data_IF_244293599503
#
_entry.id   IF_244293599503
#
_cell.length_a   1.000
_cell.length_b   1.000
_cell.length_c   1.000
_cell.angle_alpha   90.00
_cell.angle_beta   90.00
_cell.angle_gamma   90.00
#
_symmetry.space_group_name_H-M   'P 1'
#
loop_
_entity.id
_entity.type
_entity.pdbx_description
1 polymer ?
#
# COMPACT_ATOMS: atom_id res chain seq x y z
N UNK A 1 0.93 17.12 0.10
CA UNK A 1 1.31 16.33 0.26
C UNK A 1 0.43 15.41 1.36
N UNK A 2 -0.71 15.89 1.89
CA UNK A 2 -1.20 15.28 2.94
C UNK A 2 -2.16 13.98 2.17
N UNK A 3 -2.38 14.34 0.80
CA UNK A 3 -3.26 13.34 0.06
C UNK A 3 -2.28 11.52 -0.16
N UNK A 4 -1.13 12.37 -0.55
CA UNK A 4 0.11 11.64 -0.70
C UNK A 4 0.35 10.69 0.40
N UNK A 5 0.41 11.51 1.77
CA UNK A 5 1.10 10.44 2.58
C UNK A 5 -0.50 8.86 2.99
N UNK A 6 -1.66 9.65 3.04
CA UNK A 6 -2.75 9.16 3.09
C UNK A 6 -2.75 7.81 1.56
N UNK A 7 -2.37 8.04 0.56
CA UNK A 7 -2.24 7.30 -0.13
C UNK A 7 -1.24 6.11 -0.14
N UNK A 8 -0.18 6.46 0.65
CA UNK A 8 0.64 5.29 1.15
C UNK A 8 0.28 4.73 2.05
N UNK A 9 -0.26 5.38 3.44
CA UNK A 9 -1.44 4.16 4.10
C UNK A 9 -2.18 3.19 3.57
N UNK A 10 -3.20 3.86 2.79
CA UNK A 10 -3.85 3.09 1.76
C UNK A 10 -3.43 1.72 1.77
N UNK A 11 -2.52 2.28 0.53
CA UNK A 11 -1.52 1.22 -0.19
C UNK A 11 -1.26 0.27 0.73
N UNK A 12 -0.32 0.80 1.83
CA UNK A 12 0.00 -0.42 2.86
C UNK A 12 -1.15 -1.13 3.64
N UNK A 13 -2.17 -0.43 3.92
CA UNK A 13 -2.94 -1.16 4.57
C UNK A 13 -3.88 -2.62 3.46
N UNK A 14 -3.85 -2.42 1.96
CA UNK A 14 -4.24 -3.38 1.44
C UNK A 14 -3.59 -4.63 0.93
N UNK A 15 -2.20 -4.38 1.83
CA UNK A 15 -1.23 -5.43 1.59
C UNK A 15 -2.26 -7.06 1.90
N UNK A 16 -1.76 -7.96 1.28
CA UNK A 16 -2.33 -9.06 1.57
C UNK A 16 -2.28 -9.88 3.02
N UNK A 17 -3.00 -9.91 4.06
CA UNK A 17 -2.84 -10.44 5.06
C UNK A 17 -2.74 -12.01 5.13
N UNK A 18 -2.88 -12.61 4.86
CA UNK A 18 -2.51 -14.02 4.28
C UNK A 18 -1.36 -14.33 3.89
N UNK A 19 -0.90 -13.56 3.01
CA UNK A 19 0.91 -13.80 2.27
C UNK A 19 1.90 -13.24 3.18
N UNK A 20 1.34 -11.96 4.02
CA UNK A 20 2.82 -12.17 4.84
C UNK A 20 2.45 -12.73 6.29
N UNK A 21 1.52 -14.02 6.82
CA UNK A 21 1.07 -14.57 7.77
C UNK A 21 0.99 -13.87 8.78
N UNK A 22 0.16 -12.72 8.40
CA UNK A 22 -0.22 -11.50 9.78
C UNK A 22 -1.40 -12.17 10.52
N UNK A 23 -1.40 -12.29 11.93
CA UNK A 23 -3.04 -12.63 12.30
C UNK A 23 -3.94 -12.05 12.23
N UNK A 24 -4.65 -12.04 13.43
CA UNK A 24 -6.19 -11.89 13.35
C UNK A 24 -6.17 -9.78 13.82
N UNK A 25 -4.83 -10.08 14.71
CA UNK A 25 -5.11 -9.23 15.51
C UNK A 25 -4.30 -7.71 14.55
N UNK A 26 -3.33 -8.03 13.41
CA UNK A 26 -2.53 -7.47 13.33
C UNK A 26 -3.29 -6.90 11.53
N UNK A 27 -4.70 -7.73 11.28
CA UNK A 27 -5.17 -7.23 10.18
C UNK A 27 -6.37 -6.15 10.84
N UNK A 28 -6.43 -6.44 12.47
CA UNK A 28 -7.77 -5.56 12.77
C UNK A 28 -6.77 -3.95 12.84
N UNK A 29 -5.62 -4.06 13.09
CA UNK A 29 -4.94 -3.03 13.29
C UNK A 29 -4.77 -2.30 12.29
N UNK A 30 -4.75 -3.32 10.71
CA UNK A 30 -4.44 -2.16 9.64
C UNK A 30 -5.86 -2.20 8.82
N UNK A 31 -6.85 -2.11 9.63
CA UNK A 31 -8.40 -1.78 9.28
C UNK A 31 -8.80 -0.45 10.02
N UNK A 32 -8.25 -0.65 11.25
CA UNK A 32 -8.55 0.61 12.48
C UNK A 32 -7.23 1.79 11.79
N UNK A 33 -6.28 1.66 11.05
CA UNK A 33 -5.24 2.62 10.42
C UNK A 33 -6.23 3.00 8.97
N UNK A 34 -6.92 2.68 8.09
CA UNK A 34 -7.36 2.50 7.41
C UNK A 34 -8.33 3.85 7.46
N UNK A 35 -9.32 2.70 8.25
CA UNK A 35 -10.92 4.03 8.64
C UNK A 35 -10.67 5.00 9.19
N UNK A 36 -9.27 4.93 10.04
CA UNK A 36 -8.73 6.55 10.60
C UNK A 36 -8.26 7.32 9.55
N UNK A 37 -7.44 6.89 8.46
CA UNK A 37 -6.52 7.70 7.38
C UNK A 37 -8.20 8.41 6.65
N UNK A 38 -9.27 7.87 6.37
CA UNK A 38 -10.61 7.68 5.70
C UNK A 38 -11.41 9.37 6.28
N UNK A 39 -10.86 9.02 7.88
CA UNK A 39 -11.72 9.81 8.50
C UNK A 39 -10.57 11.45 8.59
N UNK A 40 -9.40 10.83 8.99
CA UNK A 40 -8.73 12.50 8.62
C UNK A 40 -8.87 13.26 7.03
N UNK A 41 -8.95 12.43 5.82
CA UNK A 41 -9.17 12.67 4.83
C UNK A 41 -10.56 13.16 4.65
N UNK A 42 -11.62 12.83 5.33
CA UNK A 42 -12.88 13.25 5.03
C UNK A 42 -13.01 14.53 5.83
N UNK A 43 -12.54 14.65 7.06
CA UNK A 43 -12.11 16.13 7.79
C UNK A 43 -11.06 17.27 6.91
N UNK A 44 -9.90 16.78 6.37
CA UNK A 44 -9.21 17.80 5.60
C UNK A 44 -9.81 18.47 4.19
N UNK A 45 -10.48 17.43 2.62
CA UNK A 45 -11.75 17.67 2.25
C UNK A 45 -12.77 18.90 2.72
N UNK A 46 -13.49 18.33 3.74
CA UNK A 46 -14.39 19.28 4.75
C UNK A 46 -14.46 20.46 4.78
N UNK A 47 -13.41 20.26 6.07
CA UNK A 47 -12.91 21.64 6.62
C UNK A 47 -11.92 22.63 6.28
N UNK A 48 -10.99 22.22 5.78
CA UNK A 48 -9.24 22.16 5.13
C UNK A 48 -9.87 23.25 3.67
N UNK A 49 -10.01 21.96 2.66
CA UNK A 49 -10.78 22.32 1.55
C UNK A 49 -12.09 22.95 1.17
N UNK A 50 -13.08 22.63 1.89
CA UNK A 50 -14.18 23.99 2.22
C UNK A 50 -14.77 22.23 0.89
N UNK A 51 -14.73 21.62 0.47
CA UNK A 51 -15.22 21.04 -0.54
C UNK A 51 -16.50 20.56 0.11
N UNK A 52 -17.92 20.56 -0.96
CA UNK A 52 -19.13 19.98 -0.76
C UNK A 52 -19.22 18.30 -1.59
N UNK A 53 -18.43 18.62 -2.54
CA UNK A 53 -18.19 17.04 -3.20
C UNK A 53 -16.66 16.57 -3.79
N UNK A 54 -16.49 15.39 -2.61
CA UNK A 54 -15.37 15.38 -2.57
C UNK A 54 -14.87 13.96 -2.95
N UNK A 55 -16.13 12.92 -3.35
CA UNK A 55 -16.72 11.52 -3.67
C UNK A 55 -15.46 11.28 -5.00
N UNK A 56 -15.48 11.93 -5.71
CA UNK A 56 -14.66 12.08 -7.11
C UNK A 56 -13.29 11.84 -6.59
N UNK A 57 -12.67 12.01 -5.89
CA UNK A 57 -11.40 12.91 -5.76
C UNK A 57 -10.94 11.55 -4.53
N UNK A 58 -11.54 11.08 -3.63
CA UNK A 58 -11.48 10.37 -2.81
C UNK A 58 -11.36 8.66 -3.46
N UNK A 59 -12.29 8.55 -4.67
CA UNK A 59 -12.22 7.42 -5.79
C UNK A 59 -11.21 7.39 -6.31
N UNK A 60 -10.92 8.41 -7.11
CA UNK A 60 -9.49 8.49 -7.79
C UNK A 60 -8.11 8.13 -6.76
N UNK A 61 -8.40 8.83 -5.50
CA UNK A 61 -7.31 8.49 -4.44
C UNK A 61 -6.99 6.82 -4.41
N UNK A 62 -8.22 6.36 -3.99
CA UNK A 62 -8.16 5.02 -3.62
C UNK A 62 -7.79 3.78 -5.21
N UNK A 63 -8.15 4.21 -6.75
CA UNK A 63 -7.85 3.83 -7.69
C UNK A 63 -6.32 4.30 -7.88
N UNK A 64 -5.54 4.84 -7.56
CA UNK A 64 -4.32 5.04 -7.31
C UNK A 64 -3.54 4.26 -6.78
N UNK A 65 -4.37 4.13 -5.65
CA UNK A 65 -3.74 3.18 -4.18
C UNK A 65 -3.71 1.77 -4.80
N UNK A 66 -4.42 1.52 -5.97
CA UNK A 66 -4.92 0.11 -6.11
C UNK A 66 -4.21 -0.05 -6.94
N UNK A 67 -3.79 0.37 -8.40
CA UNK A 67 -2.69 0.54 -9.28
C UNK A 67 -1.48 0.65 -8.85
N UNK A 68 -1.25 1.58 -7.61
CA UNK A 68 0.12 1.41 -7.58
C UNK A 68 1.11 0.13 -6.33
N UNK A 69 -0.41 -0.84 -6.26
CA UNK A 69 -0.15 -1.57 -5.72
C UNK A 69 0.09 -3.01 -6.62
N UNK A 70 -0.82 -3.28 -7.51
CA UNK A 70 -0.80 -3.80 -8.99
C UNK A 70 0.93 -3.82 -9.03
N UNK A 71 0.83 -2.35 -9.56
CA UNK A 71 2.50 -1.96 -9.77
C UNK A 71 3.55 -3.17 -9.40
N UNK A 72 3.40 -2.35 -7.75
CA UNK A 72 4.52 -2.93 -7.19
C UNK A 72 4.41 -4.59 -6.85
N UNK A 73 3.65 -5.29 -7.23
CA UNK A 73 3.65 -6.73 -7.77
C UNK A 73 4.45 -6.85 -8.24
N UNK A 74 4.29 -6.09 -10.22
CA UNK A 74 4.52 -6.65 -11.15
C UNK A 74 6.07 -6.83 -11.27
N UNK A 75 6.44 -5.35 -10.32
CA UNK A 75 7.93 -5.24 -10.60
C UNK A 75 8.89 -6.06 -9.66
N UNK A 76 8.31 -6.34 -8.54
CA UNK A 76 8.40 -7.59 -7.69
C UNK A 76 8.17 -9.01 -8.16
N UNK A 77 7.74 -9.19 -8.89
CA UNK A 77 8.07 -10.73 -9.79
C UNK A 77 9.16 -10.82 -10.58
N UNK A 78 9.10 -9.44 -11.85
CA UNK A 78 10.03 -8.48 -12.71
C UNK A 78 11.75 -8.95 -11.88
N UNK A 79 12.02 -8.08 -10.91
CA UNK A 79 13.16 -8.62 -9.80
C UNK A 79 13.33 -9.71 -9.67
N UNK A 80 12.41 -10.63 -9.00
CA UNK A 80 12.67 -12.04 -8.59
C UNK A 80 12.99 -12.79 -9.54
N UNK A 81 12.74 -12.59 -10.90
CA UNK A 81 12.69 -13.54 -11.86
C UNK A 81 14.33 -12.81 -12.60
N UNK A 82 14.63 -11.92 -12.29
CA UNK A 82 16.01 -11.67 -12.67
C UNK A 82 17.23 -11.94 -11.56
N UNK A 83 16.70 -11.76 -10.32
CA UNK A 83 17.75 -12.13 -9.43
C UNK A 83 18.31 -14.00 -9.34
N UNK A 84 16.60 -14.35 -9.69
CA UNK A 84 17.03 -15.99 -9.95
C UNK A 84 17.89 -16.12 -11.73
N UNK A 85 17.84 -15.33 -12.49
CA UNK A 85 18.67 -15.76 -13.53
C UNK A 85 20.00 -15.04 -13.29
N UNK A 86 20.07 -14.37 -12.83
CA UNK A 86 21.49 -13.76 -12.43
C UNK A 86 22.11 -14.22 -11.54
N UNK A 87 21.45 -15.15 -10.65
CA UNK A 87 22.17 -15.35 -9.17
C UNK A 87 22.44 -14.42 -8.51
N UNK A 88 21.84 -13.10 -8.34
CA UNK A 88 22.06 -12.44 -7.58
C UNK A 88 22.19 -12.15 -6.17
N UNK A 89 21.58 -13.30 -5.81
CA UNK A 89 20.89 -13.78 -4.22
C UNK A 89 21.67 -14.36 -3.70
N UNK A 90 23.08 -15.04 -4.27
CA UNK A 90 24.36 -15.83 -3.72
C UNK A 90 25.00 -15.55 -2.66
N UNK A 91 24.89 -13.92 -2.51
CA UNK A 91 25.62 -13.33 -1.24
C UNK A 91 24.79 -12.09 -0.54
N UNK A 92 23.96 -11.49 -0.85
CA UNK A 92 22.68 -10.79 0.07
C UNK A 92 21.84 -11.14 0.54
N UNK A 93 21.61 -11.52 1.91
CA UNK A 93 20.80 -12.03 2.55
C UNK A 93 19.34 -11.13 2.44
N UNK A 94 19.53 -9.56 2.54
CA UNK A 94 17.81 -8.42 2.40
C UNK A 94 17.48 -8.56 1.14
N UNK A 95 18.22 -9.01 -0.12
CA UNK A 95 17.55 -8.96 -1.19
C UNK A 95 16.87 -10.80 -0.97
N UNK A 96 17.39 -11.58 -0.63
CA UNK A 96 16.84 -12.90 -0.26
C UNK A 96 15.53 -13.28 0.53
N UNK A 97 15.78 -11.76 1.52
CA UNK A 97 14.49 -12.01 2.48
C UNK A 97 12.98 -10.85 1.36
N UNK A 98 14.12 -9.93 0.79
CA UNK A 98 12.70 -9.01 -0.29
C UNK A 98 12.49 -10.08 -1.21
N UNK A 99 12.78 -10.48 -1.85
CA UNK A 99 12.64 -11.37 -3.19
C UNK A 99 11.83 -12.67 -3.14
N UNK A 100 12.03 -13.37 -2.27
CA UNK A 100 12.04 -14.72 -1.96
C UNK A 100 11.41 -15.78 -0.40
N UNK A 101 10.28 -14.20 0.32
CA UNK A 101 10.14 -14.62 1.46
C UNK A 101 9.01 -14.24 1.18
#
# INVERSE_FOLDING_TARGET
EREFHALIVIAFCDVDVASFGLGDTEARELDQLRERTFRELHVYYKRDLELSEYSQRLGNLLTIAHIAHEAGLIVCEEFRTYATMFDLNTNDALLSELFFN
#
